data_IF_608848277062
#
_entry.id   IF_608848277062
#
_cell.length_a   1.000
_cell.length_b   1.000
_cell.length_c   1.000
_cell.angle_alpha   90.00
_cell.angle_beta   90.00
_cell.angle_gamma   90.00
#
_symmetry.space_group_name_H-M   'P 1'
#
loop_
_entity.id
_entity.type
_entity.pdbx_description
1 polymer ?
#
# COMPACT_ATOMS: atom_id res chain seq x y z
N UNK A 1 7.15 4.35 21.37
CA UNK A 1 6.65 4.90 20.69
C UNK A 1 6.06 5.86 22.22
N UNK A 2 5.99 7.26 21.93
CA UNK A 2 5.27 8.11 22.40
C UNK A 2 3.17 7.76 22.33
N UNK A 3 2.74 8.15 23.65
CA UNK A 3 0.96 8.00 23.45
C UNK A 3 0.93 9.03 22.30
N UNK A 4 1.33 10.25 22.09
CA UNK A 4 1.35 11.18 21.19
C UNK A 4 1.70 10.55 19.08
N UNK A 5 2.70 9.94 19.57
CA UNK A 5 2.77 8.54 17.90
C UNK A 5 1.59 8.26 17.84
N UNK A 6 1.36 7.22 19.01
CA UNK A 6 0.00 6.09 19.32
C UNK A 6 -1.03 6.87 18.43
N UNK A 7 -1.38 7.59 19.05
CA UNK A 7 -3.23 8.48 18.84
C UNK A 7 -2.90 9.14 17.15
N UNK A 8 -1.59 9.12 16.60
CA UNK A 8 -0.88 9.99 15.36
C UNK A 8 -1.36 8.96 14.73
N UNK A 9 -1.11 7.46 14.64
CA UNK A 9 -1.15 6.51 13.86
C UNK A 9 -2.45 5.87 13.99
N UNK A 10 -3.47 5.44 14.82
CA UNK A 10 -4.81 5.44 15.26
C UNK A 10 -5.33 6.79 14.31
N UNK A 11 -5.36 7.73 14.60
CA UNK A 11 -5.59 9.07 13.36
C UNK A 11 -5.97 8.61 12.21
N UNK A 12 -4.27 8.34 11.58
CA UNK A 12 -4.08 7.53 10.25
C UNK A 12 -4.91 6.59 9.96
N UNK A 13 -4.91 5.36 11.07
CA UNK A 13 -5.02 4.09 10.50
C UNK A 13 -6.93 4.43 10.18
N UNK A 14 -7.97 5.62 10.63
CA UNK A 14 -9.16 5.88 10.87
C UNK A 14 -9.37 6.50 9.60
N UNK A 15 -8.39 7.44 9.37
CA UNK A 15 -8.92 8.43 7.77
C UNK A 15 -8.73 7.10 6.73
N UNK A 16 -7.47 6.35 6.88
CA UNK A 16 -7.16 5.39 5.95
C UNK A 16 -8.69 4.36 5.64
N UNK A 17 -9.09 4.00 6.60
CA UNK A 17 -10.33 3.12 6.30
C UNK A 17 -11.76 3.54 6.03
N UNK A 18 -12.01 4.83 6.38
CA UNK A 18 -13.14 5.48 6.06
C UNK A 18 -13.19 6.06 4.66
N UNK A 19 -11.76 6.27 3.76
CA UNK A 19 -11.92 6.63 2.50
C UNK A 19 -11.72 5.14 1.65
N UNK A 20 -10.95 4.16 2.42
CA UNK A 20 -11.70 2.84 1.98
C UNK A 20 -12.91 2.32 1.66
N UNK A 21 -13.50 2.72 2.28
CA UNK A 21 -15.63 2.13 2.45
C UNK A 21 -15.59 3.51 1.35
N UNK A 22 -15.46 4.64 1.46
CA UNK A 22 -16.14 5.87 0.73
C UNK A 22 -15.92 5.65 -1.07
N UNK A 23 -14.62 5.17 -1.16
CA UNK A 23 -14.37 4.80 -2.32
C UNK A 23 -14.65 3.47 -3.08
N UNK A 24 -14.62 2.25 -2.27
CA UNK A 24 -15.18 1.08 -2.54
C UNK A 24 -17.01 1.15 -2.90
N UNK A 25 -17.77 1.95 -1.78
CA UNK A 25 -19.15 2.83 -2.40
C UNK A 25 -19.50 3.60 -3.75
N UNK A 26 -18.68 5.02 -3.94
CA UNK A 26 -19.01 5.32 -5.30
C UNK A 26 -17.63 5.51 -5.89
N UNK A 27 -16.58 5.74 -5.71
CA UNK A 27 -14.78 5.86 -6.11
C UNK A 27 -14.70 7.22 -5.76
N UNK A 28 -13.27 6.57 -5.68
CA UNK A 28 -11.86 8.11 -5.25
C UNK A 28 -13.11 9.56 -5.86
N UNK A 29 -13.30 9.58 -7.09
CA UNK A 29 -14.23 10.91 -7.62
C UNK A 29 -14.82 11.98 -6.75
N UNK A 30 -15.79 10.80 -6.67
CA UNK A 30 -17.22 10.90 -5.86
C UNK A 30 -17.02 11.21 -4.42
N UNK A 31 -15.40 11.09 -4.07
CA UNK A 31 -15.15 10.98 -2.05
C UNK A 31 -14.15 12.24 -2.36
N UNK A 32 -15.07 12.91 -1.14
CA UNK A 32 -14.59 14.47 -0.71
C UNK A 32 -13.69 13.82 0.93
N UNK A 33 -12.49 14.93 0.97
CA UNK A 33 -12.07 14.97 2.41
C UNK A 33 -12.99 14.96 3.81
N UNK A 34 -14.06 16.04 3.46
CA UNK A 34 -14.94 16.17 4.20
C UNK A 34 -15.83 15.17 4.72
N UNK A 35 -15.96 14.16 3.52
CA UNK A 35 -16.45 13.25 3.91
C UNK A 35 -15.98 12.24 4.70
N UNK A 36 -14.61 12.52 4.50
CA UNK A 36 -13.63 11.34 5.14
C UNK A 36 -13.56 11.54 6.64
N UNK A 37 -12.84 13.10 6.58
CA UNK A 37 -12.74 13.60 8.09
C UNK A 37 -13.94 13.43 8.75
N UNK A 38 -15.22 13.53 8.40
CA UNK A 38 -16.34 13.59 9.17
C UNK A 38 -16.97 12.57 9.70
N UNK A 39 -16.67 11.42 8.80
CA UNK A 39 -16.73 9.56 9.07
C UNK A 39 -15.55 9.25 10.02
N UNK A 40 -14.73 9.76 10.50
CA UNK A 40 -13.75 9.64 11.83
C UNK A 40 -13.95 10.57 12.73
N UNK A 41 -14.74 11.24 12.53
CA UNK A 41 -15.27 12.54 13.87
C UNK A 41 -13.92 13.40 14.03
N UNK A 42 -13.47 13.60 13.32
CA UNK A 42 -12.01 14.63 13.21
C UNK A 42 -11.89 15.99 11.90
N UNK A 43 -11.67 17.29 12.72
CA UNK A 43 -11.84 18.13 11.76
C UNK A 43 -11.08 18.12 9.98
N UNK A 44 -11.63 18.96 9.13
CA UNK A 44 -10.70 18.44 7.60
C UNK A 44 -9.23 18.77 7.77
N UNK A 45 -9.08 19.63 8.29
CA UNK A 45 -7.30 20.14 8.71
C UNK A 45 -6.38 18.77 9.36
N UNK A 46 -7.32 17.87 9.56
CA UNK A 46 -6.93 16.44 10.05
C UNK A 46 -6.09 15.84 9.01
N UNK A 47 -7.02 15.60 8.33
CA UNK A 47 -6.33 15.47 6.81
C UNK A 47 -5.04 15.36 6.38
N UNK A 48 -4.61 16.60 6.20
CA UNK A 48 -3.59 17.47 5.75
C UNK A 48 -2.64 17.36 6.62
N UNK A 49 -2.65 16.86 7.61
CA UNK A 49 -1.63 16.49 8.49
C UNK A 49 -0.73 14.76 7.94
N UNK A 50 -1.70 14.14 7.09
CA UNK A 50 -1.39 13.15 6.87
C UNK A 50 -1.12 12.81 5.54
N UNK A 51 -1.42 13.23 4.84
CA UNK A 51 -1.71 13.24 3.13
C UNK A 51 -1.78 14.65 2.69
N UNK A 52 -1.44 14.69 1.55
CA UNK A 52 -1.54 16.46 0.60
C UNK A 52 -2.53 16.34 -0.10
N UNK A 53 -2.83 15.44 -0.85
CA UNK A 53 -4.14 14.70 -1.60
C UNK A 53 -4.91 13.86 -1.31
N UNK A 54 -6.40 13.92 -1.69
CA UNK A 54 -6.95 12.33 -1.44
C UNK A 54 -6.59 10.74 -2.57
N UNK A 55 -5.73 11.36 -3.36
CA UNK A 55 -5.03 10.17 -4.15
C UNK A 55 -3.78 9.29 -3.37
N UNK A 56 -3.19 10.50 -2.40
CA UNK A 56 -2.44 9.54 -1.35
C UNK A 56 -2.94 8.72 -0.48
N UNK A 57 -3.99 8.76 -0.14
CA UNK A 57 -5.01 7.78 0.48
C UNK A 57 -4.71 6.28 -0.37
N UNK A 58 -5.55 6.10 -1.33
CA UNK A 58 -5.08 5.29 -2.15
C UNK A 58 -3.62 4.77 -2.43
N UNK A 59 -2.76 5.61 -2.28
CA UNK A 59 -1.22 4.88 -2.13
C UNK A 59 -1.21 4.86 -0.77
N UNK A 60 -0.91 4.44 0.34
CA UNK A 60 -1.31 4.05 1.55
C UNK A 60 -1.64 3.22 1.87
N UNK A 61 -3.04 3.25 0.99
CA UNK A 61 -3.84 1.72 1.40
C UNK A 61 -3.29 0.50 0.75
N UNK A 62 -2.83 1.27 -0.29
CA UNK A 62 -1.84 -0.04 -1.55
C UNK A 62 -0.88 -0.44 -0.74
N UNK A 63 0.38 0.12 -0.16
CA UNK A 63 1.34 0.10 0.16
C UNK A 63 1.04 -0.38 1.17
N UNK A 64 0.21 -0.43 2.74
CA UNK A 64 -0.24 -1.21 3.73
C UNK A 64 -0.29 -2.88 3.76
N UNK A 65 -1.40 -2.71 2.54
CA UNK A 65 -1.75 -4.63 1.73
C UNK A 65 -0.50 -4.83 1.39
N UNK A 66 0.28 -3.97 0.26
CA UNK A 66 1.33 -5.17 0.07
C UNK A 66 2.53 -5.63 1.12
N UNK A 67 2.67 -3.93 1.56
CA UNK A 67 4.04 -4.48 3.03
C UNK A 67 3.42 -5.74 3.99
N UNK A 68 1.86 -5.91 3.97
CA UNK A 68 1.39 -7.06 4.81
C UNK A 68 1.92 -8.49 4.08
N UNK A 69 1.37 -8.39 3.11
CA UNK A 69 1.54 -9.35 2.42
C UNK A 69 3.05 -9.88 2.21
N UNK A 70 3.50 -9.11 1.35
CA UNK A 70 5.12 -9.36 1.55
C UNK A 70 5.81 -9.47 3.23
N UNK A 71 5.55 -9.13 3.98
CA UNK A 71 5.95 -9.48 5.64
C UNK A 71 5.13 -10.79 5.91
N UNK A 72 4.42 -11.49 5.87
CA UNK A 72 3.82 -13.03 5.71
C UNK A 72 4.38 -13.82 4.64
N UNK A 73 5.05 -13.28 3.55
CA UNK A 73 5.39 -13.89 2.83
C UNK A 73 6.63 -14.45 3.06
N UNK A 74 7.63 -13.52 3.27
CA UNK A 74 8.94 -13.83 3.92
C UNK A 74 9.19 -14.71 4.98
N UNK A 75 8.28 -15.01 5.87
CA UNK A 75 8.24 -16.10 7.22
C UNK A 75 7.40 -16.94 7.00
N UNK A 76 7.04 -17.03 5.31
CA UNK A 76 6.02 -18.25 5.27
C UNK A 76 7.11 -19.58 5.24
N UNK A 77 6.44 -20.76 6.05
CA UNK A 77 7.05 -21.76 6.05
C UNK A 77 7.24 -22.47 4.51
N UNK A 78 8.45 -23.15 3.78
CA UNK A 78 8.82 -23.60 2.12
C UNK A 78 9.91 -23.16 1.73
N UNK A 79 9.90 -23.47 0.55
CA UNK A 79 10.81 -23.01 -0.16
C UNK A 79 11.00 -21.29 -0.83
N UNK A 80 11.80 -20.93 -1.51
CA UNK A 80 11.81 -19.44 -2.19
C UNK A 80 10.32 -19.56 -3.17
N UNK A 81 10.25 -20.21 -3.70
CA UNK A 81 8.81 -20.94 -4.88
C UNK A 81 7.88 -20.58 -4.10
N UNK A 82 7.40 -21.50 -2.84
CA UNK A 82 6.24 -21.93 -2.22
C UNK A 82 5.76 -19.97 -1.83
N UNK A 83 6.91 -19.37 -1.45
CA UNK A 83 6.82 -18.03 -0.84
C UNK A 83 6.04 -17.21 -1.71
N UNK A 84 6.89 -17.12 -2.83
CA UNK A 84 6.38 -16.59 -3.86
C UNK A 84 4.97 -16.91 -4.33
N UNK A 85 4.50 -17.97 -4.41
CA UNK A 85 3.46 -18.12 -5.13
C UNK A 85 2.11 -17.65 -3.85
N UNK A 86 2.88 -18.25 -2.73
CA UNK A 86 1.98 -17.34 -1.43
C UNK A 86 1.71 -15.68 -1.57
N UNK A 87 2.72 -15.24 -1.95
CA UNK A 87 2.61 -13.47 -2.11
C UNK A 87 1.59 -12.99 -3.38
N UNK A 88 2.14 -13.96 -4.33
CA UNK A 88 0.95 -14.15 -5.45
C UNK A 88 -0.36 -13.77 -5.63
N UNK A 89 -0.40 -15.28 -5.39
CA UNK A 89 -2.29 -15.35 -4.66
C UNK A 89 -2.60 -14.81 -3.39
N UNK A 90 -1.60 -14.64 -2.28
CA UNK A 90 -2.58 -13.59 -1.38
C UNK A 90 -2.35 -12.19 -1.81
N UNK A 91 -1.71 -11.61 -2.56
CA UNK A 91 -2.17 -10.55 -2.85
C UNK A 91 -3.05 -10.40 -4.41
N UNK A 92 -3.38 -11.02 -5.33
CA UNK A 92 -4.00 -10.77 -5.72
C UNK A 92 -5.70 -11.21 -5.15
N UNK A 93 -5.54 -11.83 -3.95
CA UNK A 93 -7.15 -12.13 -3.11
C UNK A 93 -6.88 -10.37 -2.60
N UNK A 94 -6.14 -10.39 -2.19
CA UNK A 94 -6.72 -8.61 -1.44
C UNK A 94 -6.93 -7.34 -2.36
N UNK A 95 -6.68 -7.81 -3.66
CA UNK A 95 -6.91 -6.69 -4.90
C UNK A 95 -8.29 -6.95 -4.88
N UNK A 96 -8.81 -8.28 -4.95
CA UNK A 96 -10.02 -8.71 -5.59
C UNK A 96 -11.14 -8.30 -4.51
N UNK A 97 -10.84 -8.66 -3.07
CA UNK A 97 -11.42 -8.23 -1.89
C UNK A 97 -11.40 -6.74 -2.22
N UNK A 98 -10.72 -6.03 -2.09
CA UNK A 98 -10.36 -4.02 -2.28
C UNK A 98 -11.57 -3.32 -2.99
N UNK A 99 -12.26 -3.90 -4.24
CA UNK A 99 -13.45 -4.23 -5.01
C UNK A 99 -12.64 -3.31 -6.37
N UNK A 100 -13.63 -3.19 -7.09
CA UNK A 100 -12.85 -2.82 -8.43
C UNK A 100 -12.68 -1.51 -8.97
N UNK A 101 -13.32 -0.54 -7.79
CA UNK A 101 -13.49 0.78 -8.00
C UNK A 101 -11.60 1.67 -7.17
N UNK A 102 -11.33 0.55 -6.22
CA UNK A 102 -9.83 0.94 -5.40
C UNK A 102 -8.94 0.25 -6.45
N UNK A 103 -9.08 -0.62 -7.01
CA UNK A 103 -7.99 -1.31 -7.29
C UNK A 103 -8.04 -0.63 -9.05
N UNK A 104 -8.48 -0.44 -9.42
CA UNK A 104 -9.14 0.88 -10.92
C UNK A 104 -7.93 2.20 -10.43
N UNK A 105 -8.45 2.97 -9.06
CA UNK A 105 -7.86 4.14 -8.27
C UNK A 105 -6.16 3.39 -8.66
N UNK A 106 -5.97 2.67 -8.05
CA UNK A 106 -4.54 2.32 -7.56
C UNK A 106 -3.81 2.00 -8.77
N UNK A 107 -4.29 1.23 -10.24
CA UNK A 107 -3.67 0.92 -11.47
C UNK A 107 -3.19 2.49 -11.61
N UNK A 108 -4.16 3.29 -11.88
CA UNK A 108 -4.59 4.54 -12.20
C UNK A 108 -3.27 5.56 -11.84
N UNK A 109 -2.95 5.66 -10.07
CA UNK A 109 -2.05 6.44 -9.62
C UNK A 109 -0.92 5.33 -10.16
N UNK A 110 -0.46 4.04 -9.97
CA UNK A 110 0.45 3.82 -10.50
C UNK A 110 1.04 4.22 -11.59
N UNK A 111 -0.10 4.42 -12.64
CA UNK A 111 0.67 4.66 -14.66
C UNK A 111 0.22 6.24 -14.99
N UNK A 112 -0.42 6.52 -14.08
CA UNK A 112 -0.73 8.23 -14.56
C UNK A 112 0.62 9.11 -14.95
N UNK A 113 1.22 9.46 -15.71
CA UNK A 113 2.22 10.45 -15.24
C UNK A 113 1.87 11.68 -15.14
N UNK A 114 0.26 12.79 -14.92
CA UNK A 114 0.14 13.40 -14.39
C UNK A 114 0.59 13.32 -12.83
N UNK A 115 0.32 12.08 -12.10
CA UNK A 115 0.58 11.95 -11.05
C UNK A 115 1.85 11.63 -10.61
N UNK A 116 2.96 11.16 -11.47
CA UNK A 116 4.40 10.91 -11.08
C UNK A 116 5.15 12.11 -11.14
N UNK A 117 4.26 13.38 -10.85
CA UNK A 117 5.70 14.54 -11.23
C UNK A 117 6.10 15.22 -10.12
N UNK A 118 6.64 14.34 -8.91
CA UNK A 118 7.45 14.79 -8.04
C UNK A 118 8.06 13.31 -7.41
N UNK A 119 9.23 13.74 -7.23
CA UNK A 119 10.36 12.48 -6.07
C UNK A 119 9.38 12.13 -5.32
N UNK A 120 8.38 12.50 -4.62
CA UNK A 120 7.79 11.39 -3.80
C UNK A 120 6.60 10.80 -4.57
N UNK A 121 6.60 10.84 -5.81
CA UNK A 121 6.06 10.11 -6.31
C UNK A 121 6.40 9.09 -7.17
N UNK A 122 7.60 9.11 -7.61
CA UNK A 122 8.70 7.99 -8.24
C UNK A 122 8.92 7.30 -6.65
N UNK A 123 8.93 7.67 -5.45
CA UNK A 123 8.84 6.62 -4.42
C UNK A 123 8.08 5.54 -4.32
N UNK A 124 7.11 5.71 -4.81
CA UNK A 124 5.65 4.92 -4.98
C UNK A 124 6.02 3.38 -5.80
N UNK A 125 6.56 4.08 -6.75
CA UNK A 125 7.43 2.80 -8.32
C UNK A 125 8.39 2.11 -7.42
N UNK A 126 9.44 2.66 -7.15
CA UNK A 126 10.53 2.40 -6.06
C UNK A 126 9.67 1.67 -5.04
N UNK A 127 9.19 1.84 -4.69
CA UNK A 127 8.46 0.71 -2.97
C UNK A 127 8.20 -0.82 -3.36
N UNK A 128 7.52 -0.64 -4.58
CA UNK A 128 6.95 -1.95 -5.07
C UNK A 128 8.42 -2.64 -5.61
N UNK A 129 8.70 -2.29 -6.52
CA UNK A 129 10.19 -2.68 -6.67
C UNK A 129 10.84 -3.06 -5.34
N UNK A 130 11.45 -2.47 -4.67
CA UNK A 130 12.34 -2.65 -3.20
C UNK A 130 11.66 -3.94 -2.71
N UNK A 131 10.39 -4.10 -2.73
CA UNK A 131 9.57 -5.26 -2.03
C UNK A 131 10.03 -6.81 -2.93
N UNK A 132 10.20 -6.64 -4.17
CA UNK A 132 10.17 -7.65 -4.96
C UNK A 132 11.82 -8.42 -4.47
N UNK A 133 12.38 -6.89 -4.74
CA UNK A 133 14.12 -7.24 -4.10
C UNK A 133 14.50 -7.89 -2.58
N UNK A 134 13.66 -7.34 -1.50
CA UNK A 134 13.60 -8.14 -0.59
C UNK A 134 13.25 -9.37 -0.28
N UNK A 135 12.32 -10.09 -1.38
CA UNK A 135 11.75 -11.26 -1.55
C UNK A 135 12.85 -12.18 -2.12
N UNK A 136 13.90 -11.44 -3.09
CA UNK A 136 15.02 -11.88 -3.88
C UNK A 136 16.16 -12.05 -3.31
N UNK A 137 16.69 -11.01 -2.29
CA UNK A 137 17.12 -11.21 -0.93
C UNK A 137 17.20 -12.15 -0.03
N UNK A 138 15.92 -12.63 0.56
CA UNK A 138 15.56 -13.67 1.74
C UNK A 138 15.53 -14.97 0.96
N UNK A 139 15.41 -15.21 -0.43
CA UNK A 139 15.88 -16.52 -1.34
C UNK A 139 17.37 -16.68 -1.39
N UNK A 140 18.21 -15.57 -1.52
CA UNK A 140 19.46 -15.85 -1.66
C UNK A 140 20.43 -15.90 -0.32
N UNK A 141 19.61 -15.26 0.78
CA UNK A 141 20.49 -15.95 2.20
C UNK A 141 20.19 -17.29 3.08
N UNK A 142 19.46 -17.70 1.79
CA UNK A 142 18.85 -19.07 2.43
C UNK A 142 19.50 -20.15 1.64
N UNK A 143 20.24 -19.41 1.08
CA UNK A 143 20.74 -20.39 0.08
C UNK A 143 19.89 -21.05 -1.42
N UNK A 144 18.59 -20.55 -1.19
CA UNK A 144 17.22 -20.98 -2.69
C UNK A 144 17.47 -20.34 -3.45
N UNK A 145 18.62 -19.61 -3.60
CA UNK A 145 19.12 -18.74 -4.84
C UNK A 145 20.52 -19.04 -4.80
N UNK A 146 20.64 -18.57 -6.04
CA UNK A 146 22.44 -18.39 -6.49
C UNK A 146 22.65 -17.17 -5.85
N UNK A 147 23.79 -16.78 -5.49
CA UNK A 147 24.23 -15.67 -4.99
C UNK A 147 24.62 -14.28 -5.98
N UNK A 148 24.39 -14.61 -7.39
CA UNK A 148 24.59 -13.52 -8.92
C UNK A 148 23.29 -13.40 -9.09
N UNK A 149 22.58 -13.56 -8.66
CA UNK A 149 21.09 -13.38 -8.76
C UNK A 149 20.53 -12.18 -8.81
N UNK A 150 19.98 -11.04 -10.02
CA UNK A 150 19.97 -9.84 -9.75
C UNK A 150 18.96 -9.66 -8.65
N UNK A 151 19.21 -8.38 -7.99
CA UNK A 151 18.28 -7.72 -7.19
C UNK A 151 18.00 -6.45 -7.69
N UNK A 152 18.81 -5.71 -8.13
CA UNK A 152 18.56 -4.20 -8.80
C UNK A 152 17.43 -4.20 -9.39
N UNK A 153 16.41 -3.67 -9.72
CA UNK A 153 15.49 -3.38 -10.78
C UNK A 153 15.32 -1.83 -11.00
#
# INVERSE_FOLDING_TARGET
MTNRQIAAMETKKKLMAAAKELIREKGLANTSIAEITSRCGVANGTFYTYFKRKEDVVFALSRETYQEVLDQALIHPGTFLERLTFFAVTFTGCIENSGLKLCQEWVRNTVDPDLIENEDDRGKLAFDMQSVAKMLESGIERGELKSDTPVEV
#
